data_IF_401968626606
#
_entry.id   IF_401968626606
#
_cell.length_a   1.000
_cell.length_b   1.000
_cell.length_c   1.000
_cell.angle_alpha   90.00
_cell.angle_beta   90.00
_cell.angle_gamma   90.00
#
_symmetry.space_group_name_H-M   'P 1'
#
loop_
_entity.id
_entity.type
_entity.pdbx_description
1 polymer ?
#
# COMPACT_ATOMS: atom_id res chain seq x y z
N UNK A 1 -34.76 6.34 7.21
CA UNK A 1 -34.27 5.15 6.90
C UNK A 1 -32.98 5.41 6.13
N UNK A 2 -32.53 6.71 5.18
CA UNK A 2 -31.22 7.23 4.95
C UNK A 2 -29.65 7.32 5.10
N UNK A 3 -29.72 7.49 6.40
CA UNK A 3 -28.67 6.88 7.48
C UNK A 3 -27.95 6.27 7.69
N UNK A 4 -28.90 5.10 7.19
CA UNK A 4 -28.05 3.71 7.31
C UNK A 4 -27.80 2.81 5.90
N UNK A 5 -28.06 3.14 4.95
CA UNK A 5 -27.83 3.06 3.66
C UNK A 5 -26.44 3.52 2.98
N UNK A 6 -25.77 5.01 3.84
CA UNK A 6 -24.66 5.62 3.62
C UNK A 6 -23.73 4.86 4.66
N UNK A 7 -24.11 3.92 5.77
CA UNK A 7 -22.97 3.90 6.56
C UNK A 7 -22.69 2.68 6.20
N UNK A 8 -23.52 1.39 5.75
CA UNK A 8 -22.69 0.28 5.34
C UNK A 8 -21.94 0.33 4.03
N UNK A 9 -22.03 1.27 3.41
CA UNK A 9 -21.60 1.31 1.64
C UNK A 9 -19.90 1.88 2.09
N UNK A 10 -19.94 3.04 3.13
CA UNK A 10 -18.66 3.32 3.80
C UNK A 10 -17.90 2.81 4.31
N UNK A 11 -18.43 1.74 5.22
CA UNK A 11 -17.68 0.41 5.65
C UNK A 11 -16.90 -0.84 5.08
N UNK A 12 -17.94 -0.88 3.81
CA UNK A 12 -17.34 -1.84 2.50
C UNK A 12 -16.22 -1.26 2.33
N UNK A 13 -16.08 0.18 1.76
CA UNK A 13 -15.32 1.03 1.04
C UNK A 13 -13.99 0.45 2.00
N UNK A 14 -13.98 1.11 3.21
CA UNK A 14 -13.04 0.94 4.47
C UNK A 14 -12.04 -0.64 4.32
N UNK A 15 -13.15 -1.52 4.57
CA UNK A 15 -12.64 -2.69 4.36
C UNK A 15 -11.85 -2.96 3.33
N UNK A 16 -12.60 -2.79 2.31
CA UNK A 16 -11.78 -3.20 1.04
C UNK A 16 -10.47 -2.57 0.89
N UNK A 17 -10.51 -1.22 1.98
CA UNK A 17 -9.20 0.25 1.23
C UNK A 17 -7.96 -0.89 2.27
N UNK A 18 -9.16 -1.34 3.56
CA UNK A 18 -7.56 -2.47 4.49
C UNK A 18 -6.80 -3.34 3.95
N UNK A 19 -7.88 -4.20 3.57
CA UNK A 19 -7.48 -5.73 2.61
C UNK A 19 -6.83 -5.17 1.42
N UNK A 20 -6.98 -3.87 0.72
CA UNK A 20 -6.19 -4.05 -0.25
C UNK A 20 -4.28 -3.34 0.20
N UNK A 21 -4.37 -2.42 1.31
CA UNK A 21 -3.44 -2.07 1.75
C UNK A 21 -2.81 -3.56 2.41
N UNK A 22 -3.41 -4.86 3.15
CA UNK A 22 -2.67 -5.77 3.44
C UNK A 22 -1.95 -6.27 2.49
N UNK A 23 -2.73 -6.38 1.35
CA UNK A 23 -2.44 -7.37 0.15
C UNK A 23 -1.17 -6.79 -0.60
N UNK A 24 -0.98 -5.28 -0.50
CA UNK A 24 0.25 -4.78 -0.64
C UNK A 24 1.14 -4.51 0.09
N UNK A 25 1.01 -4.89 1.35
CA UNK A 25 2.50 -5.22 2.22
C UNK A 25 3.15 -6.33 2.15
N UNK A 26 1.97 -7.49 1.78
CA UNK A 26 2.43 -9.01 1.71
C UNK A 26 2.91 -8.81 0.26
N UNK A 27 2.68 -8.53 -0.82
CA UNK A 27 3.47 -8.37 -2.32
C UNK A 27 4.65 -8.03 -2.02
N UNK A 28 4.98 -6.67 -1.56
CA UNK A 28 6.23 -5.91 -0.83
C UNK A 28 6.87 -7.19 -0.45
N UNK A 29 6.65 -7.71 0.57
CA UNK A 29 7.09 -8.76 1.15
C UNK A 29 7.91 -9.68 0.60
N UNK A 30 6.98 -10.32 -0.41
CA UNK A 30 7.37 -11.12 -1.10
C UNK A 30 8.46 -10.39 -2.36
N UNK A 31 8.38 -9.30 -2.74
CA UNK A 31 9.24 -8.47 -3.87
C UNK A 31 10.68 -7.95 -3.06
N UNK A 32 10.53 -8.00 -1.71
CA UNK A 32 11.95 -7.55 -1.09
C UNK A 32 12.59 -8.64 -0.77
N UNK A 33 12.21 -9.93 -0.40
CA UNK A 33 12.13 -11.33 -0.62
C UNK A 33 13.10 -11.96 -1.42
N UNK A 34 13.22 -11.65 -3.05
CA UNK A 34 12.80 -12.14 -3.97
C UNK A 34 14.01 -11.20 -4.16
N UNK A 35 14.43 -9.62 -4.61
CA UNK A 35 15.46 -8.87 -4.44
C UNK A 35 16.37 -9.21 -3.84
N UNK A 36 16.28 -9.46 -2.69
CA UNK A 36 17.33 -9.88 -1.57
C UNK A 36 17.99 -11.26 -2.01
N UNK A 37 17.36 -12.28 -2.39
CA UNK A 37 17.84 -13.78 -3.36
C UNK A 37 18.38 -13.26 -4.12
N UNK A 38 17.79 -12.84 -5.26
CA UNK A 38 18.59 -11.83 -6.47
C UNK A 38 19.63 -11.58 -6.51
N UNK A 39 20.12 -10.87 -5.14
CA UNK A 39 21.55 -9.76 -4.71
C UNK A 39 22.58 -11.39 -4.28
N UNK A 40 21.53 -11.92 -3.54
CA UNK A 40 22.60 -12.96 -3.21
C UNK A 40 23.06 -14.06 -3.72
N UNK A 41 22.00 -14.46 -4.83
CA UNK A 41 22.46 -15.23 -6.42
C UNK A 41 23.32 -14.76 -7.27
N UNK A 42 23.63 -13.17 -7.10
CA UNK A 42 24.34 -12.60 -8.31
C UNK A 42 23.49 -12.37 -9.44
N UNK A 43 22.37 -12.72 -9.62
CA UNK A 43 21.41 -12.82 -10.87
C UNK A 43 20.96 -11.33 -10.94
N UNK A 44 20.79 -10.75 -12.04
CA UNK A 44 19.84 -9.47 -12.38
C UNK A 44 17.96 -9.71 -12.64
N UNK A 45 17.73 -8.79 -11.99
CA UNK A 45 16.36 -9.07 -11.72
C UNK A 45 15.60 -8.65 -13.62
N UNK A 46 14.79 -9.26 -13.32
CA UNK A 46 14.40 -8.86 -14.92
C UNK A 46 13.68 -8.20 -15.17
N UNK A 47 14.06 -7.55 -16.48
CA UNK A 47 13.63 -5.84 -16.60
C UNK A 47 12.24 -5.95 -16.86
N UNK A 48 11.20 -6.84 -16.91
CA UNK A 48 9.79 -6.76 -16.99
C UNK A 48 9.21 -6.72 -15.25
N UNK A 49 9.82 -7.40 -14.27
CA UNK A 49 9.84 -7.07 -13.30
C UNK A 49 9.85 -6.06 -12.72
N UNK A 50 11.07 -4.99 -12.95
CA UNK A 50 11.46 -3.84 -12.45
C UNK A 50 10.17 -3.03 -13.24
N UNK A 51 9.98 -2.98 -14.27
CA UNK A 51 8.64 -2.18 -15.19
C UNK A 51 7.64 -2.33 -14.35
N UNK A 52 7.57 -3.56 -14.19
CA UNK A 52 5.70 -3.67 -13.23
C UNK A 52 5.94 -3.02 -11.92
N UNK A 53 7.00 -2.99 -11.38
CA UNK A 53 7.11 -2.45 -9.80
C UNK A 53 7.55 -1.48 -9.76
N UNK A 54 7.34 -0.61 -10.67
CA UNK A 54 7.61 1.08 -11.24
C UNK A 54 6.31 1.41 -11.48
N UNK A 55 5.62 0.44 -11.95
CA UNK A 55 3.67 1.22 -11.82
C UNK A 55 3.21 1.04 -11.44
N UNK A 56 3.74 -0.14 -10.23
CA UNK A 56 3.16 -0.47 -8.81
C UNK A 56 3.25 0.60 -7.77
N UNK A 57 4.46 1.32 -7.86
CA UNK A 57 4.89 2.75 -7.22
C UNK A 57 3.92 3.39 -7.21
N UNK A 58 3.73 3.84 -8.59
CA UNK A 58 2.64 4.77 -8.93
C UNK A 58 0.95 4.85 -8.05
N UNK A 59 0.73 3.16 -8.52
CA UNK A 59 -0.44 3.00 -8.00
C UNK A 59 -0.65 2.92 -6.68
N UNK A 60 0.63 2.90 -5.37
CA UNK A 60 0.85 2.93 -3.88
C UNK A 60 0.91 4.39 -3.85
N UNK A 61 1.27 5.48 -4.40
CA UNK A 61 0.87 6.88 -4.72
C UNK A 61 -0.33 7.37 -4.28
N UNK A 62 -1.30 7.16 -5.71
CA UNK A 62 -2.78 7.02 -6.20
C UNK A 62 -3.48 6.32 -4.60
N UNK A 63 -3.18 5.23 -4.30
CA UNK A 63 -3.76 4.57 -2.83
C UNK A 63 -3.60 5.36 -1.78
N UNK A 64 -2.06 6.13 -1.48
CA UNK A 64 -1.95 6.35 -0.52
C UNK A 64 -2.76 8.00 -0.17
N UNK A 65 -2.71 8.62 -1.20
CA UNK A 65 -3.44 9.83 -1.84
C UNK A 65 -5.09 10.04 -1.57
N UNK A 66 -5.62 8.52 -1.64
CA UNK A 66 -7.42 8.35 -1.86
C UNK A 66 -7.58 8.16 0.30
N UNK A 67 -6.26 7.32 0.71
CA UNK A 67 -6.58 7.29 1.94
C UNK A 67 -6.04 8.83 3.01
N UNK A 68 -5.22 9.70 2.32
CA UNK A 68 -5.49 10.74 3.10
C UNK A 68 -7.15 11.60 2.56
N UNK A 69 -7.32 11.09 1.43
CA UNK A 69 -9.01 11.68 1.16
C UNK A 69 -10.10 11.76 1.85
N UNK A 70 -10.02 10.26 1.85
CA UNK A 70 -10.90 9.14 2.92
C UNK A 70 -10.56 9.83 4.20
N UNK A 71 -9.60 10.09 4.66
CA UNK A 71 -9.67 10.81 6.27
C UNK A 71 -10.35 11.72 6.41
N UNK A 72 -9.57 12.83 5.84
CA UNK A 72 -10.22 14.25 5.59
C UNK A 72 -11.55 14.24 5.12
N UNK A 73 -12.23 13.49 4.60
CA UNK A 73 -13.49 13.58 4.66
C UNK A 73 -14.39 12.90 5.79
N UNK A 74 -13.62 11.92 6.30
CA UNK A 74 -14.62 11.46 7.52
C UNK A 74 -14.16 12.21 8.83
N UNK A 75 -12.98 13.05 9.20
CA UNK A 75 -13.15 14.09 10.12
C UNK A 75 -13.68 15.51 9.54
N UNK A 76 -14.19 15.46 8.50
CA UNK A 76 -14.65 16.70 8.24
C UNK A 76 -16.61 16.76 8.10
N UNK A 77 -17.45 15.29 7.93
CA UNK A 77 -18.83 14.80 7.94
C UNK A 77 -19.14 13.50 9.24
N UNK A 78 -18.05 12.84 9.65
CA UNK A 78 -18.63 12.28 10.36
C UNK A 78 -18.05 12.12 11.49
N UNK A 79 -18.05 13.14 12.20
CA UNK A 79 -17.87 13.45 13.89
C UNK A 79 -18.43 13.08 14.45
N UNK A 80 -19.63 13.14 15.01
CA UNK A 80 -20.51 13.08 15.88
C UNK A 80 -21.57 11.53 16.29
N UNK A 81 -21.43 10.81 15.91
CA UNK A 81 -22.33 9.45 16.06
C UNK A 81 -21.70 7.97 16.31
N UNK A 82 -20.68 7.26 15.58
CA UNK A 82 -20.64 6.24 15.72
C UNK A 82 -18.88 5.68 15.65
N UNK A 83 -18.03 6.39 16.64
CA UNK A 83 -16.96 6.91 16.19
C UNK A 83 -15.83 5.48 16.83
N UNK A 84 -16.11 4.75 17.89
CA UNK A 84 -14.36 4.45 18.11
C UNK A 84 -13.02 3.21 17.71
N UNK A 85 -14.29 2.37 17.42
CA UNK A 85 -14.20 1.01 16.95
C UNK A 85 -13.70 1.00 15.44
N UNK A 86 -14.88 1.93 14.95
CA UNK A 86 -14.38 2.22 13.21
C UNK A 86 -13.46 3.58 12.34
N UNK A 87 -13.03 4.42 13.75
CA UNK A 87 -11.93 5.02 13.55
C UNK A 87 -10.60 4.29 13.39
N UNK A 88 -10.21 3.04 14.20
CA UNK A 88 -8.94 2.62 14.36
C UNK A 88 -8.77 2.20 13.15
N UNK A 89 -9.62 1.26 12.12
CA UNK A 89 -9.46 0.84 10.98
C UNK A 89 -9.06 1.84 9.77
N UNK A 90 -9.63 2.87 9.79
CA UNK A 90 -9.37 3.77 8.70
C UNK A 90 -8.03 4.41 9.02
N UNK A 91 -7.99 4.91 10.41
CA UNK A 91 -6.46 5.58 10.84
C UNK A 91 -5.34 4.10 10.43
N UNK A 92 -5.76 2.99 10.95
CA UNK A 92 -4.39 2.03 10.47
C UNK A 92 -4.48 1.98 9.34
N UNK A 93 -5.38 2.10 8.20
CA UNK A 93 -5.02 2.09 6.89
C UNK A 93 -4.51 3.16 5.95
N UNK A 94 -4.21 4.49 6.65
CA UNK A 94 -4.04 5.53 6.24
C UNK A 94 -2.35 5.21 7.03
N UNK A 95 -1.98 4.84 8.06
CA UNK A 95 -1.23 4.89 8.46
C UNK A 95 -0.13 3.68 8.16
N UNK A 96 -0.63 2.75 7.66
CA UNK A 96 -0.12 1.21 6.86
C UNK A 96 0.40 1.64 5.73
N UNK A 97 -0.82 2.65 5.37
CA UNK A 97 -0.42 3.16 3.49
C UNK A 97 1.19 3.78 3.20
N UNK A 98 1.77 4.39 4.38
CA UNK A 98 3.63 4.97 3.77
C UNK A 98 4.05 4.21 4.50
N UNK A 99 3.85 2.95 5.37
CA UNK A 99 4.71 1.97 6.00
C UNK A 99 4.88 1.09 4.53
N UNK A 100 3.61 0.87 3.37
CA UNK A 100 3.85 -0.29 2.53
C UNK A 100 4.41 0.58 1.32
N UNK A 101 4.57 1.84 1.35
CA UNK A 101 5.40 2.48 0.32
C UNK A 101 6.52 2.69 0.71
N UNK A 102 7.11 2.49 1.71
CA UNK A 102 8.55 2.63 2.12
C UNK A 102 9.29 0.94 1.96
N UNK A 103 8.22 0.28 2.11
CA UNK A 103 8.19 -1.11 1.55
C UNK A 103 8.75 -1.36 0.22
N UNK A 104 7.69 -0.63 -0.66
CA UNK A 104 7.66 -1.04 -1.97
C UNK A 104 8.86 0.19 -2.46
N UNK A 105 9.28 0.87 -1.93
CA UNK A 105 10.51 1.57 -2.60
C UNK A 105 12.04 0.89 -2.07
N UNK A 106 11.52 -0.06 -0.99
CA UNK A 106 12.92 -0.76 -0.28
C UNK A 106 12.66 -2.01 -1.83
N UNK A 107 11.89 -2.56 -1.65
CA UNK A 107 12.20 -3.75 -2.77
C UNK A 107 12.38 -3.06 -4.26
N UNK A 108 12.06 -2.29 -4.84
CA UNK A 108 12.29 -1.44 -6.24
C UNK A 108 13.95 -1.48 -6.39
N UNK A 109 14.12 -0.27 -4.54
CA UNK A 109 15.55 -0.39 -4.47
C UNK A 109 16.68 -1.52 -4.53
N UNK A 110 15.94 -2.49 -3.89
CA UNK A 110 17.16 -3.81 -3.97
C UNK A 110 16.58 -4.29 -5.17
N UNK A 111 15.43 -4.31 -5.56
CA UNK A 111 15.74 -4.74 -7.48
C UNK A 111 16.67 -3.96 -8.53
N UNK A 112 16.73 -3.20 -8.13
CA UNK A 112 17.46 -1.98 -8.94
C UNK A 112 18.89 -1.93 -8.83
N UNK A 113 19.37 -2.26 -7.47
CA UNK A 113 20.77 -2.52 -7.08
C UNK A 113 21.60 -4.00 -7.51
N UNK A 114 20.48 -4.82 -7.78
CA UNK A 114 20.55 -6.42 -8.46
C UNK A 114 21.22 -5.73 -10.00
N UNK A 115 20.44 -4.94 -10.53
CA UNK A 115 21.40 -4.43 -12.06
C UNK A 115 22.64 -2.94 -12.27
N UNK A 116 23.08 -2.49 -10.72
CA UNK A 116 24.04 -2.00 -10.93
C UNK A 116 25.42 -2.54 -10.36
N UNK A 117 24.81 -4.08 -9.43
CA UNK A 117 26.17 -4.15 -8.90
C UNK A 117 26.64 -5.44 -9.90
N UNK A 118 26.16 -6.35 -10.61
CA UNK A 118 26.39 -6.59 -11.63
C UNK A 118 26.82 -6.18 -13.14
N UNK A 119 28.37 -5.51 -12.90
CA UNK A 119 28.98 -4.90 -13.60
C UNK A 119 30.32 -5.65 -13.27
N UNK A 120 30.39 -7.38 -13.62
CA UNK A 120 31.44 -7.80 -14.07
C UNK A 120 30.93 -8.36 -15.38
#
# INVERSE_FOLDING_TARGET
>A
MEGQEGLQTYEKRQRLYLIITLSMIGLNGVLIGLGYLLIRLGERAPEALLNVMMGFMIYHGIHFLYGIIAIIHFFKRVKHRFAQARIFKTILGVVLSPVSFILCYAAVFLLALTRCSISV
#
